data_IF_414507260755
#
_entry.id   IF_414507260755
#
_cell.length_a   1.000
_cell.length_b   1.000
_cell.length_c   1.000
_cell.angle_alpha   90.00
_cell.angle_beta   90.00
_cell.angle_gamma   90.00
#
_symmetry.space_group_name_H-M   'P 1'
#
loop_
_entity.id
_entity.type
_entity.pdbx_description
1 polymer ?
#
# COMPACT_ATOMS: atom_id res chain seq x y z
N UNK A 1 0.11 18.92 -20.44
CA UNK A 1 -0.75 17.71 -19.96
C UNK A 1 -1.19 17.81 -19.00
N UNK A 2 -2.47 19.01 -19.27
CA UNK A 2 -3.53 18.68 -18.30
C UNK A 2 -5.35 17.63 -18.73
N UNK A 3 -5.44 16.95 -17.26
CA UNK A 3 -6.76 16.22 -17.49
C UNK A 3 -7.47 17.13 -17.41
N UNK A 4 -8.35 17.69 -18.41
CA UNK A 4 -9.61 18.34 -18.43
C UNK A 4 -11.01 17.44 -18.43
N UNK A 5 -11.91 17.90 -17.69
CA UNK A 5 -12.36 18.50 -16.61
C UNK A 5 -12.20 18.50 -15.23
N UNK A 6 -11.95 20.05 -14.79
CA UNK A 6 -11.53 19.88 -13.08
C UNK A 6 -12.91 19.29 -12.84
N UNK A 7 -12.65 18.74 -11.74
CA UNK A 7 -14.03 18.25 -10.44
C UNK A 7 -13.99 18.78 -9.46
N UNK A 8 -15.21 19.55 -9.17
CA UNK A 8 -15.36 20.57 -8.29
C UNK A 8 -15.79 19.61 -7.08
N UNK A 9 -14.90 19.90 -6.25
CA UNK A 9 -14.70 18.86 -4.53
C UNK A 9 -15.70 18.06 -4.10
N UNK A 10 -17.33 19.46 -3.99
CA UNK A 10 -18.56 19.01 -4.02
C UNK A 10 -19.17 17.77 -4.72
N UNK A 11 -18.32 17.44 -6.04
CA UNK A 11 -19.18 16.50 -7.08
C UNK A 11 -18.47 15.02 -6.23
N UNK A 12 -17.23 15.12 -5.74
CA UNK A 12 -16.31 13.91 -5.47
C UNK A 12 -16.67 13.02 -4.68
N UNK A 13 -17.89 12.47 -5.49
CA UNK A 13 -18.80 11.25 -4.54
C UNK A 13 -18.67 9.63 -4.95
N UNK A 14 -19.53 8.63 -4.50
CA UNK A 14 -19.14 7.52 -4.80
C UNK A 14 -19.42 7.01 -6.27
N UNK A 15 -20.02 7.66 -7.00
CA UNK A 15 -19.55 7.26 -8.65
C UNK A 15 -18.18 8.23 -9.00
N UNK A 16 -17.62 8.55 -8.78
CA UNK A 16 -15.92 8.72 -8.96
C UNK A 16 -14.70 7.45 -8.18
N UNK A 17 -15.25 6.75 -7.49
CA UNK A 17 -14.51 5.57 -6.80
C UNK A 17 -13.87 5.11 -8.03
N UNK A 18 -12.90 4.75 -8.56
CA UNK A 18 -11.65 3.63 -9.27
C UNK A 18 -11.66 4.51 -10.55
N UNK A 19 -11.84 6.03 -10.84
CA UNK A 19 -11.85 6.88 -11.97
C UNK A 19 -10.68 7.71 -11.96
N UNK A 20 -9.99 8.44 -12.88
CA UNK A 20 -9.03 9.28 -12.83
C UNK A 20 -9.75 10.21 -12.94
N UNK A 21 -9.31 11.36 -12.09
CA UNK A 21 -9.92 12.85 -11.81
C UNK A 21 -9.17 14.10 -11.87
N UNK A 22 -9.48 15.37 -12.03
CA UNK A 22 -8.65 16.10 -11.76
C UNK A 22 -9.14 17.13 -10.46
N UNK A 23 -8.86 17.92 -9.75
CA UNK A 23 -9.39 18.65 -8.24
C UNK A 23 -8.23 19.50 -8.54
N UNK A 24 -9.02 21.23 -7.92
CA UNK A 24 -7.98 22.43 -7.39
C UNK A 24 -9.01 22.54 -5.83
N UNK A 25 -7.50 23.18 -5.11
CA UNK A 25 -7.55 23.64 -3.82
C UNK A 25 -6.68 24.02 -3.30
N UNK A 26 -6.69 24.41 -2.01
CA UNK A 26 -5.45 24.88 -1.25
C UNK A 26 -4.90 24.09 -0.14
N UNK A 27 -3.75 23.84 -0.37
CA UNK A 27 -3.31 22.52 0.57
C UNK A 27 -3.11 23.44 2.25
N UNK A 28 -4.12 22.88 2.87
CA UNK A 28 -4.11 23.35 4.82
C UNK A 28 -3.06 23.17 5.48
N UNK A 29 -3.08 21.52 5.48
CA UNK A 29 -2.07 20.56 6.16
C UNK A 29 -1.73 19.96 5.51
N UNK A 30 -0.23 19.32 6.19
CA UNK A 30 0.82 18.33 5.15
C UNK A 30 1.11 17.30 6.80
N UNK A 31 1.27 15.48 6.43
CA UNK A 31 1.84 15.49 7.14
C UNK A 31 3.21 15.23 7.78
N UNK A 32 3.83 14.60 8.53
CA UNK A 32 5.02 14.34 8.23
C UNK A 32 4.93 13.36 6.85
N UNK A 33 6.53 12.62 6.44
CA UNK A 33 6.49 11.65 5.48
C UNK A 33 6.94 10.26 6.26
N UNK A 34 5.88 9.63 6.29
CA UNK A 34 6.36 8.32 6.66
C UNK A 34 6.90 7.09 5.49
N UNK A 35 7.80 6.31 6.05
CA UNK A 35 7.67 4.91 4.54
C UNK A 35 6.41 3.87 5.00
N UNK A 36 5.71 3.09 4.21
CA UNK A 36 4.99 1.96 4.13
C UNK A 36 5.43 1.78 3.46
N UNK A 37 5.29 0.15 3.83
CA UNK A 37 5.50 -1.67 3.04
C UNK A 37 5.17 -1.44 2.08
N UNK A 38 5.81 -1.56 0.76
CA UNK A 38 5.07 -2.40 -0.34
C UNK A 38 5.23 -3.82 -0.54
N UNK A 39 6.44 -4.58 -0.55
CA UNK A 39 6.89 -5.89 -0.23
C UNK A 39 7.72 -6.41 0.71
N UNK A 40 7.65 -7.50 0.93
CA UNK A 40 8.56 -8.54 1.99
C UNK A 40 8.73 -9.57 1.83
N UNK A 41 9.65 -10.43 2.20
CA UNK A 41 10.03 -11.95 1.90
C UNK A 41 9.59 -12.38 3.47
N UNK A 42 8.59 -12.95 3.70
CA UNK A 42 8.05 -14.63 4.46
C UNK A 42 9.24 -15.44 4.58
N UNK A 43 9.71 -16.25 5.72
CA UNK A 43 10.44 -17.96 5.50
C UNK A 43 9.32 -18.51 6.26
N UNK A 44 9.42 -19.94 5.52
CA UNK A 44 8.88 -20.63 6.83
C UNK A 44 9.40 -21.20 7.89
N UNK A 45 8.84 -21.26 8.83
CA UNK A 45 10.00 -21.50 10.12
C UNK A 45 10.06 -23.47 10.26
N UNK A 46 9.06 -23.86 9.34
CA UNK A 46 9.30 -25.46 9.03
C UNK A 46 10.50 -25.72 8.15
N UNK A 47 10.37 -25.40 6.72
CA UNK A 47 10.85 -25.62 5.60
C UNK A 47 12.16 -24.78 4.95
N UNK A 48 12.07 -23.45 5.84
CA UNK A 48 12.85 -22.29 5.40
C UNK A 48 12.68 -21.95 3.73
N UNK A 49 11.34 -22.63 3.16
CA UNK A 49 10.95 -21.84 2.16
C UNK A 49 10.77 -20.28 2.26
N UNK A 50 10.91 -19.60 0.83
CA UNK A 50 10.90 -17.97 1.35
C UNK A 50 9.33 -17.94 -0.08
N UNK A 51 8.87 -16.81 0.62
CA UNK A 51 7.63 -15.88 -0.42
C UNK A 51 8.00 -14.41 0.01
N UNK A 52 7.69 -13.68 -1.26
CA UNK A 52 7.83 -12.47 -1.19
C UNK A 52 5.75 -12.48 -1.26
N UNK A 53 5.79 -11.44 -0.61
CA UNK A 53 4.63 -10.93 -0.24
C UNK A 53 4.13 -9.59 -0.53
N UNK A 54 3.56 -8.93 -1.83
CA UNK A 54 3.33 -7.71 -1.91
C UNK A 54 2.15 -7.05 -0.93
N UNK A 55 2.60 -5.98 -0.21
CA UNK A 55 0.93 -5.33 0.61
C UNK A 55 0.17 -4.33 -0.05
N UNK A 56 -1.28 -4.64 0.33
CA UNK A 56 -2.19 -3.51 -0.75
C UNK A 56 -2.19 -2.64 0.82
N UNK A 57 -2.32 -1.62 0.18
CA UNK A 57 -1.88 0.15 0.47
C UNK A 57 -1.33 0.33 1.98
N UNK A 58 -0.06 -0.35 1.91
CA UNK A 58 0.97 -0.07 3.25
C UNK A 58 0.65 -0.93 4.13
N UNK A 59 -1.13 -1.64 4.20
CA UNK A 59 -1.25 -3.07 4.99
C UNK A 59 -0.44 -3.80 5.43
N UNK A 60 0.61 -4.49 6.43
CA UNK A 60 0.56 -5.45 6.47
C UNK A 60 -0.28 -6.64 6.94
N UNK A 61 0.34 -7.57 6.02
CA UNK A 61 -0.49 -9.25 5.92
C UNK A 61 0.36 -10.30 5.53
N UNK A 62 0.30 -11.21 6.23
CA UNK A 62 0.63 -11.96 6.45
C UNK A 62 0.63 -13.53 5.73
N UNK A 63 1.02 -14.21 4.60
CA UNK A 63 0.93 -15.32 3.85
C UNK A 63 0.05 -16.25 4.92
N UNK A 64 -1.18 -16.80 5.06
CA UNK A 64 -1.30 -17.70 5.76
C UNK A 64 -0.99 -19.15 5.29
N UNK A 65 -0.32 -19.78 4.55
CA UNK A 65 0.48 -21.15 4.57
C UNK A 65 1.74 -20.87 3.87
N UNK A 66 2.89 -21.76 4.01
CA UNK A 66 3.55 -21.98 3.30
C UNK A 66 3.29 -23.00 1.80
N UNK A 67 3.30 -22.83 0.45
CA UNK A 67 3.30 -23.64 -0.62
C UNK A 67 3.58 -24.42 -0.43
N UNK A 68 4.97 -24.95 0.01
CA UNK A 68 5.65 -26.42 0.27
C UNK A 68 5.29 -27.31 0.78
N UNK A 69 5.65 -26.61 2.40
CA UNK A 69 5.20 -27.64 3.69
C UNK A 69 3.85 -27.55 4.02
N UNK A 70 2.31 -26.60 3.53
CA UNK A 70 1.48 -25.95 3.94
C UNK A 70 1.55 -25.90 5.75
N UNK A 71 2.70 -25.38 6.26
CA UNK A 71 2.77 -25.11 7.17
C UNK A 71 2.31 -23.07 7.56
N UNK A 72 1.77 -23.31 8.18
CA UNK A 72 0.89 -21.88 8.95
C UNK A 72 2.18 -20.72 9.17
N UNK A 73 2.77 -21.03 9.86
CA UNK A 73 4.31 -20.74 10.67
C UNK A 73 5.31 -19.83 9.90
N UNK A 74 4.75 -18.62 9.13
CA UNK A 74 5.51 -17.67 8.25
C UNK A 74 6.25 -16.59 9.04
N UNK A 75 7.32 -16.62 8.98
CA UNK A 75 8.48 -15.54 10.08
C UNK A 75 8.69 -14.22 8.51
N UNK A 76 8.45 -12.95 8.92
CA UNK A 76 8.39 -11.91 8.65
C UNK A 76 10.32 -11.59 8.75
N UNK A 77 11.15 -11.66 6.89
CA UNK A 77 12.18 -11.03 6.98
C UNK A 77 12.05 -9.71 6.65
N UNK A 78 12.37 -8.72 7.85
CA UNK A 78 12.27 -7.26 7.90
C UNK A 78 13.55 -7.05 6.99
N UNK A 79 14.71 -7.45 6.95
CA UNK A 79 15.72 -6.99 6.16
C UNK A 79 15.22 -6.84 4.46
N UNK A 80 14.94 -7.70 3.95
CA UNK A 80 14.25 -7.69 2.60
C UNK A 80 12.96 -6.72 2.57
N UNK A 81 12.42 -6.10 3.35
CA UNK A 81 11.05 -4.96 3.21
C UNK A 81 11.63 -3.91 1.89
N UNK A 82 11.11 -4.17 1.17
CA UNK A 82 11.01 -2.71 0.18
C UNK A 82 9.59 -1.89 0.88
N UNK A 83 10.05 -0.46 0.92
CA UNK A 83 9.26 0.85 1.36
C UNK A 83 9.75 1.72 0.40
N UNK A 84 7.97 2.26 -0.17
CA UNK A 84 8.30 3.82 -0.38
C UNK A 84 7.60 4.87 0.87
N UNK A 85 7.63 6.20 0.21
CA UNK A 85 7.60 7.50 1.08
C UNK A 85 6.00 7.83 0.85
N UNK A 86 5.66 7.78 1.67
CA UNK A 86 3.98 8.42 2.06
C UNK A 86 3.61 9.91 2.58
N UNK A 87 2.82 9.94 2.53
CA UNK A 87 2.53 11.35 2.91
C UNK A 87 1.06 11.88 2.67
N UNK A 88 -0.08 12.49 3.64
CA UNK A 88 -0.74 12.88 3.77
C UNK A 88 -1.08 14.29 3.22
N UNK A 89 -2.06 14.98 2.33
CA UNK A 89 -2.47 16.18 2.45
C UNK A 89 -3.36 16.45 2.46
N UNK A 90 -3.87 17.63 3.01
CA UNK A 90 -5.12 17.97 3.01
C UNK A 90 -5.66 19.36 2.26
N UNK A 91 -6.92 19.63 0.95
CA UNK A 91 -6.89 20.48 0.72
C UNK A 91 -8.07 21.02 1.23
#
# INVERSE_FOLDING_TARGET
MNYEPVTPMKFLKSNCIGKFVCVRGTVIRVSTIKPILLSMNFLCAKCRGEKTVTMNDGKFDCPGSCLVCKNKSMIPDRHSSITTDWQKVRL
#
